data_IF_053778336215
#
_entry.id   IF_053778336215
#
_cell.length_a   1.000
_cell.length_b   1.000
_cell.length_c   1.000
_cell.angle_alpha   90.00
_cell.angle_beta   90.00
_cell.angle_gamma   90.00
#
_symmetry.space_group_name_H-M   'P 1'
#
loop_
_entity.id
_entity.type
_entity.pdbx_description
1 polymer ?
#
# COMPACT_ATOMS: atom_id res chain seq x y z
N UNK A 1 -11.54 -1.99 -3.18
CA UNK A 1 -10.31 -1.20 -2.23
C UNK A 1 -10.80 0.36 -2.31
N UNK A 2 -11.13 1.01 -1.31
CA UNK A 2 -11.86 2.55 -0.73
C UNK A 2 -10.97 3.38 -0.62
N UNK A 3 -9.53 2.85 -0.93
CA UNK A 3 -8.54 3.81 -0.72
C UNK A 3 -8.22 5.17 -1.01
N UNK A 4 -8.95 5.14 -2.20
CA UNK A 4 -9.12 6.55 -3.32
C UNK A 4 -10.14 7.54 -2.68
N UNK A 5 -10.53 6.79 -1.98
CA UNK A 5 -11.49 8.06 -0.87
C UNK A 5 -11.62 8.41 0.31
N UNK A 6 -10.40 8.05 0.72
CA UNK A 6 -9.68 7.85 2.33
C UNK A 6 -8.52 9.00 2.68
N UNK A 7 -8.59 10.16 1.32
CA UNK A 7 -7.59 11.69 1.39
C UNK A 7 -7.64 11.87 2.60
N UNK A 8 -7.24 13.03 3.44
CA UNK A 8 -7.03 13.99 3.83
C UNK A 8 -8.20 15.51 3.23
N UNK A 9 -8.31 16.60 4.55
CA UNK A 9 -9.22 16.95 3.74
C UNK A 9 -8.67 18.27 2.26
N UNK A 10 -7.19 18.04 2.33
CA UNK A 10 -6.51 18.33 1.60
C UNK A 10 -6.08 17.42 0.04
N UNK A 11 -7.48 16.16 0.14
CA UNK A 11 -6.98 15.37 -1.36
C UNK A 11 -5.68 14.33 -1.56
N UNK A 12 -4.70 14.62 0.18
CA UNK A 12 -3.98 13.71 0.12
C UNK A 12 -4.17 12.38 0.59
N UNK A 13 -3.18 11.70 0.19
CA UNK A 13 -3.54 10.19 0.93
C UNK A 13 -2.53 9.94 2.18
N UNK A 14 -3.31 9.83 3.49
CA UNK A 14 -2.58 9.50 4.49
C UNK A 14 -2.03 8.25 4.59
N UNK A 15 -0.60 7.99 5.15
CA UNK A 15 0.05 6.61 5.26
C UNK A 15 -0.54 6.40 6.24
N UNK A 16 -1.02 6.42 7.18
CA UNK A 16 -1.57 5.72 8.30
C UNK A 16 -2.84 5.21 7.78
N UNK A 17 -3.63 5.45 6.68
CA UNK A 17 -4.96 5.01 6.40
C UNK A 17 -4.14 3.71 5.22
N UNK A 18 -3.25 3.74 4.37
CA UNK A 18 -2.79 2.91 3.67
C UNK A 18 -2.17 1.64 4.58
N UNK A 19 -1.39 1.89 5.72
CA UNK A 19 -1.11 1.28 6.86
C UNK A 19 -2.20 0.22 7.51
N UNK A 20 -3.20 0.95 7.89
CA UNK A 20 -4.20 -0.23 8.28
C UNK A 20 -5.26 -0.78 7.12
N UNK A 21 -5.31 -0.68 5.98
CA UNK A 21 -5.42 -0.71 5.01
C UNK A 21 -5.12 -2.44 4.51
N UNK A 22 -3.40 -2.45 4.57
CA UNK A 22 -2.66 -3.58 4.14
C UNK A 22 -2.93 -4.34 5.68
N UNK A 23 -2.61 -3.60 7.15
CA UNK A 23 -2.23 -4.53 8.39
C UNK A 23 -3.73 -5.61 8.55
N UNK A 24 -4.11 -6.06 7.62
CA UNK A 24 -4.94 -7.37 7.96
C UNK A 24 -4.07 -7.95 7.75
N UNK A 25 -3.80 -8.87 8.97
CA UNK A 25 -3.21 -10.13 9.09
C UNK A 25 -2.17 -9.63 8.69
N UNK A 26 -0.82 -8.56 8.52
CA UNK A 26 0.25 -8.37 8.53
C UNK A 26 0.70 -7.15 9.40
N UNK A 27 2.06 -7.03 9.69
CA UNK A 27 2.05 -5.91 10.70
C UNK A 27 2.45 -4.68 10.03
N UNK A 28 2.06 -3.09 10.65
CA UNK A 28 2.07 -2.31 9.97
C UNK A 28 3.60 -1.83 9.53
N UNK A 29 4.41 -2.34 10.33
CA UNK A 29 5.82 -2.10 9.82
C UNK A 29 6.25 -2.53 8.76
N UNK A 30 5.69 -3.64 7.77
CA UNK A 30 6.08 -4.46 6.90
C UNK A 30 5.67 -2.79 6.09
N UNK A 31 4.60 -2.42 6.17
CA UNK A 31 3.31 -1.97 5.13
C UNK A 31 4.65 -0.53 4.72
N UNK A 32 5.07 -0.06 5.80
CA UNK A 32 6.00 1.79 5.91
C UNK A 32 7.47 1.16 5.64
N UNK A 33 7.80 -0.49 5.71
CA UNK A 33 9.26 -0.71 5.05
C UNK A 33 8.66 -1.37 3.42
N UNK A 34 7.68 -1.59 2.85
CA UNK A 34 7.41 -1.22 1.18
C UNK A 34 7.05 -0.13 0.81
N UNK A 35 6.36 1.27 1.57
CA UNK A 35 6.08 2.11 0.80
C UNK A 35 7.67 2.95 1.03
N UNK A 36 8.51 3.20 1.83
CA UNK A 36 10.05 3.25 1.73
C UNK A 36 10.73 2.26 0.53
N UNK A 37 10.82 1.43 0.47
CA UNK A 37 11.07 0.25 -0.68
C UNK A 37 10.52 1.26 -2.39
N UNK A 38 9.66 1.87 -2.19
CA UNK A 38 8.78 2.26 -2.96
C UNK A 38 9.25 3.66 -3.52
N UNK A 39 9.70 4.38 -2.51
CA UNK A 39 10.47 5.79 -2.61
C UNK A 39 9.07 6.86 -2.21
N UNK A 40 8.00 5.89 -1.39
CA UNK A 40 6.92 6.92 -0.99
C UNK A 40 7.39 7.60 0.19
N UNK A 41 6.37 8.50 0.75
CA UNK A 41 6.19 8.70 1.78
C UNK A 41 5.85 7.46 3.19
N UNK A 42 6.80 7.39 4.47
CA UNK A 42 6.64 6.21 5.07
C UNK A 42 6.37 6.20 6.26
N UNK A 43 6.57 7.17 7.48
CA UNK A 43 6.51 7.72 8.51
C UNK A 43 4.99 7.68 8.77
N UNK A 44 4.38 7.46 10.16
CA UNK A 44 3.13 7.64 10.34
C UNK A 44 2.31 8.72 10.11
N UNK A 45 2.63 9.58 10.04
CA UNK A 45 2.23 10.57 10.23
C UNK A 45 2.38 11.50 8.43
N UNK A 46 2.64 11.23 7.77
CA UNK A 46 2.81 11.07 6.55
C UNK A 46 1.84 11.28 5.73
N UNK A 47 1.94 12.35 4.56
CA UNK A 47 0.54 11.96 3.79
C UNK A 47 1.10 12.02 2.14
N UNK A 48 0.76 11.24 1.56
CA UNK A 48 1.57 10.85 -0.16
C UNK A 48 0.62 11.52 -0.92
N UNK A 49 1.55 12.59 -1.95
CA UNK A 49 0.86 13.28 -3.35
C UNK A 49 0.07 12.28 -3.82
N UNK A 50 -1.51 12.53 -4.65
CA UNK A 50 -2.23 11.37 -5.13
C UNK A 50 -0.91 11.10 -6.83
N UNK A 51 -0.45 12.28 -7.05
CA UNK A 51 0.42 12.06 -8.08
C UNK A 51 1.61 11.18 -7.97
N UNK A 52 2.11 10.90 -6.88
CA UNK A 52 3.26 10.04 -6.43
C UNK A 52 2.68 8.89 -6.37
N UNK A 53 1.35 8.44 -5.95
CA UNK A 53 0.53 7.17 -5.84
C UNK A 53 0.18 6.69 -6.99
N UNK A 54 0.99 6.14 -7.76
CA UNK A 54 0.85 5.34 -8.89
C UNK A 54 0.25 4.70 -8.68
N UNK A 55 -0.76 4.20 -10.43
CA UNK A 55 -0.90 2.53 -10.11
C UNK A 55 -0.32 1.29 -10.15
N UNK A 56 0.99 1.60 -10.80
CA UNK A 56 1.99 0.71 -10.67
C UNK A 56 2.93 1.00 -9.41
N UNK A 57 2.97 1.89 -8.05
CA UNK A 57 3.48 1.63 -7.26
C UNK A 57 2.07 1.10 -6.21
N UNK A 58 1.03 1.27 -6.82
CA UNK A 58 -0.04 0.53 -5.56
C UNK A 58 0.12 -1.17 -5.87
N UNK A 59 0.12 -1.16 -7.31
CA UNK A 59 0.28 -3.08 -7.64
C UNK A 59 1.33 -3.62 -7.27
N UNK A 60 2.49 -3.11 -7.16
CA UNK A 60 3.88 -3.62 -6.49
C UNK A 60 3.67 -3.91 -4.90
N UNK A 61 2.86 -2.83 -4.14
CA UNK A 61 3.06 -2.87 -2.76
C UNK A 61 1.51 -3.64 -2.63
N UNK A 62 0.64 -4.03 -3.40
CA UNK A 62 -0.19 -5.04 -3.24
C UNK A 62 0.08 -6.51 -3.49
N UNK A 63 0.52 -6.36 -4.37
CA UNK A 63 1.30 -8.15 -4.12
C UNK A 63 2.54 -8.17 -3.47
N UNK A 64 3.05 -7.24 -2.76
CA UNK A 64 4.47 -7.46 -2.05
C UNK A 64 3.64 -7.88 -0.40
N UNK A 65 2.50 -6.96 -0.34
CA UNK A 65 1.78 -6.91 1.28
C UNK A 65 1.01 -8.25 0.96
N UNK A 66 0.19 -8.56 -0.29
CA UNK A 66 -0.78 -9.69 -0.26
C UNK A 66 -0.25 -10.72 -1.64
N UNK A 67 0.62 -11.52 -1.14
CA UNK A 67 1.24 -12.48 -1.96
C UNK A 67 0.51 -13.20 -2.29
N UNK A 68 -0.17 -14.03 -3.63
CA UNK A 68 -0.89 -14.85 -4.03
C UNK A 68 -0.37 -16.37 -4.37
N UNK A 69 0.02 -16.75 -3.76
CA UNK A 69 1.06 -17.97 -4.24
C UNK A 69 0.03 -19.09 -4.64
N UNK A 70 -1.73 -19.67 -3.99
CA UNK A 70 -2.53 -19.87 -4.62
C UNK A 70 -3.07 -19.57 -6.38
N UNK A 71 -2.14 -18.49 -6.71
CA UNK A 71 -2.36 -18.27 -8.10
C UNK A 71 -1.77 -18.84 -8.76
N UNK A 72 -0.07 -18.66 -8.29
CA UNK A 72 1.15 -19.50 -8.86
C UNK A 72 0.44 -21.21 -9.16
N UNK A 73 0.38 -21.49 -8.22
CA UNK A 73 -0.48 -23.12 -8.22
C UNK A 73 -0.81 -23.52 -9.25
N UNK A 74 -1.95 -22.59 -9.35
CA UNK A 74 -3.05 -22.70 -10.64
C UNK A 74 -2.34 -23.17 -11.93
N UNK A 75 -0.67 -22.81 -12.43
CA UNK A 75 -0.22 -22.73 -13.25
C UNK A 75 0.46 -23.69 -13.78
N UNK A 76 0.85 -24.41 -12.37
CA UNK A 76 1.37 -25.63 -12.47
C UNK A 76 1.11 -26.79 -12.61
N UNK A 77 -0.45 -26.67 -12.64
CA UNK A 77 -0.94 -27.97 -13.20
C UNK A 77 -1.24 -28.33 -14.65
#
# INVERSE_FOLDING_TARGET
MRLGFLTDARGKVPVKVVARTFASGKTEKLVHQCLLELGLPSEKNDVIEPSDFTFDKFYVLYHKLCPRNDIEELFQA
#
